data_IF_718725877646
#
_entry.id   IF_718725877646
#
_cell.length_a   1.000
_cell.length_b   1.000
_cell.length_c   1.000
_cell.angle_alpha   90.00
_cell.angle_beta   90.00
_cell.angle_gamma   90.00
#
_symmetry.space_group_name_H-M   'P 1'
#
loop_
_entity.id
_entity.type
_entity.pdbx_description
1 polymer ?
#
# COMPACT_ATOMS: atom_id res chain seq x y z
N UNK A 1 51.54 19.01 17.17
CA UNK A 1 50.38 19.53 16.92
C UNK A 1 49.56 19.55 15.72
N UNK A 2 48.40 18.46 15.80
CA UNK A 2 47.82 17.55 15.03
C UNK A 2 47.51 19.30 13.58
N UNK A 3 47.61 18.47 12.43
CA UNK A 3 47.71 19.37 10.88
C UNK A 3 46.10 19.89 11.20
N UNK A 4 45.90 21.13 10.91
CA UNK A 4 44.55 22.10 10.61
C UNK A 4 43.53 20.75 9.63
N UNK A 5 44.18 20.04 9.05
CA UNK A 5 43.46 19.40 7.41
C UNK A 5 43.00 17.69 8.74
N UNK A 6 43.61 17.65 9.43
CA UNK A 6 42.95 16.68 9.96
C UNK A 6 42.10 16.54 10.93
N UNK A 7 42.59 17.84 11.64
CA UNK A 7 41.17 18.71 12.39
C UNK A 7 39.87 18.68 11.66
N UNK A 8 39.73 19.29 10.65
CA UNK A 8 38.83 19.64 9.62
C UNK A 8 38.03 17.96 9.31
N UNK A 9 38.89 17.22 8.49
CA UNK A 9 38.99 15.95 8.51
C UNK A 9 37.73 15.19 9.47
N UNK A 10 38.26 15.38 10.63
CA UNK A 10 38.08 14.45 11.75
C UNK A 10 36.89 15.16 11.87
N UNK A 11 36.25 16.38 12.20
CA UNK A 11 35.09 17.25 12.10
C UNK A 11 34.20 16.62 11.12
N UNK A 12 34.47 17.21 10.28
CA UNK A 12 33.78 15.95 8.61
C UNK A 12 32.85 15.03 8.41
N UNK A 13 34.03 13.79 9.37
CA UNK A 13 33.35 12.70 9.53
C UNK A 13 32.97 12.49 10.87
N UNK A 14 33.09 12.86 11.64
CA UNK A 14 31.95 13.23 12.93
C UNK A 14 30.37 13.34 12.57
N UNK A 15 30.36 14.71 11.82
CA UNK A 15 28.99 15.25 10.97
C UNK A 15 28.32 14.17 10.05
N UNK A 16 29.44 13.58 9.61
CA UNK A 16 28.82 12.59 8.31
C UNK A 16 28.24 11.40 9.35
N UNK A 17 28.80 11.22 9.80
CA UNK A 17 28.66 9.89 10.95
C UNK A 17 27.01 10.15 11.75
N UNK A 18 27.16 11.37 12.13
CA UNK A 18 26.18 11.52 12.86
C UNK A 18 24.41 11.56 11.84
N UNK A 19 24.48 12.44 10.52
CA UNK A 19 23.79 12.37 9.65
C UNK A 19 23.57 11.03 9.43
N UNK A 20 24.49 10.05 9.43
CA UNK A 20 24.29 8.71 8.52
C UNK A 20 23.27 8.31 9.36
N UNK A 21 23.80 7.89 11.06
CA UNK A 21 23.00 7.52 12.25
C UNK A 21 21.75 7.91 12.45
N UNK A 22 21.35 9.20 12.00
CA UNK A 22 19.71 9.84 12.31
C UNK A 22 18.97 9.60 11.30
N UNK A 23 19.51 9.69 9.60
CA UNK A 23 18.66 9.92 8.60
C UNK A 23 18.99 8.95 7.76
N UNK A 24 20.12 7.91 7.73
CA UNK A 24 19.93 7.00 6.58
C UNK A 24 20.39 5.73 7.16
N UNK A 25 20.35 5.50 8.11
CA UNK A 25 20.46 4.00 8.59
C UNK A 25 19.63 3.20 8.52
N UNK A 26 18.52 3.79 8.88
CA UNK A 26 17.50 2.46 8.81
C UNK A 26 17.01 2.68 7.31
N UNK A 27 16.81 3.22 6.41
CA UNK A 27 17.03 3.18 5.18
C UNK A 27 17.87 2.04 4.57
N UNK A 28 19.22 2.23 5.06
CA UNK A 28 20.12 1.45 4.15
C UNK A 28 20.28 -0.01 4.09
N UNK A 29 19.54 -0.30 6.02
CA UNK A 29 19.84 -1.28 6.55
C UNK A 29 18.60 -2.40 6.28
N UNK A 30 17.33 -1.23 6.19
CA UNK A 30 15.87 -2.36 5.33
C UNK A 30 15.86 -2.02 4.19
N UNK A 31 16.93 -1.42 3.57
CA UNK A 31 16.93 -1.25 1.81
C UNK A 31 18.15 -2.66 1.37
N UNK A 32 19.22 -2.53 2.22
CA UNK A 32 19.93 -3.91 1.55
C UNK A 32 19.96 -4.78 2.41
N UNK A 33 18.88 -4.95 3.93
CA UNK A 33 18.57 -6.03 4.40
C UNK A 33 19.97 -6.32 5.48
N UNK A 34 20.53 -6.02 5.50
CA UNK A 34 21.63 -5.62 6.58
C UNK A 34 21.87 -6.44 8.13
N UNK A 35 22.38 -7.56 8.17
CA UNK A 35 21.93 -8.25 9.31
C UNK A 35 20.43 -8.98 9.34
N UNK A 36 20.23 -9.40 8.14
CA UNK A 36 18.70 -10.25 8.09
C UNK A 36 19.51 -11.69 8.36
N UNK A 37 18.78 -12.62 8.77
CA UNK A 37 18.50 -13.99 8.39
C UNK A 37 17.63 -14.78 7.90
N UNK A 38 17.58 -14.43 6.70
CA UNK A 38 16.07 -14.68 5.80
C UNK A 38 16.31 -16.34 5.77
N UNK A 39 14.46 -16.37 5.88
CA UNK A 39 13.88 -18.01 5.67
C UNK A 39 13.43 -18.58 4.51
N UNK A 40 13.82 -19.31 3.75
CA UNK A 40 12.92 -20.49 2.76
C UNK A 40 11.48 -20.15 3.65
N UNK A 41 10.35 -20.19 2.37
CA UNK A 41 9.19 -20.47 2.80
C UNK A 41 8.97 -21.77 3.02
N UNK A 42 9.44 -23.35 3.06
CA UNK A 42 9.42 -24.07 3.64
C UNK A 42 9.70 -24.28 5.03
N UNK A 43 10.11 -22.77 6.02
CA UNK A 43 10.79 -23.11 7.18
C UNK A 43 8.99 -22.79 7.80
N UNK A 44 8.28 -22.54 7.14
CA UNK A 44 6.74 -22.27 7.21
C UNK A 44 5.80 -23.21 7.71
N UNK A 45 5.07 -23.15 8.83
CA UNK A 45 3.56 -24.04 8.74
C UNK A 45 2.29 -24.05 7.53
N UNK A 46 3.20 -23.89 6.08
CA UNK A 46 2.09 -23.45 5.21
C UNK A 46 2.05 -23.93 3.71
N UNK A 47 1.37 -24.55 3.18
CA UNK A 47 1.97 -24.50 1.48
C UNK A 47 1.61 -23.92 1.15
N UNK A 48 2.10 -23.20 0.05
CA UNK A 48 1.64 -21.23 -0.83
C UNK A 48 1.70 -21.91 -2.01
N UNK A 49 0.84 -21.39 -3.00
CA UNK A 49 0.65 -21.44 -4.40
C UNK A 49 0.66 -20.27 -4.86
N UNK A 50 1.03 -19.90 -6.27
CA UNK A 50 0.39 -19.11 -7.19
C UNK A 50 -0.79 -19.00 -7.69
N UNK A 51 -1.43 -18.01 -7.78
CA UNK A 51 -2.85 -18.08 -8.53
C UNK A 51 -2.38 -16.85 -10.06
N UNK A 52 -1.95 -17.37 -11.08
CA UNK A 52 -1.77 -16.97 -12.54
C UNK A 52 -2.96 -16.70 -13.31
N UNK A 53 -3.71 -15.55 -13.48
CA UNK A 53 -4.04 -15.11 -14.51
C UNK A 53 -4.06 -13.55 -14.59
N UNK A 54 -3.99 -13.31 -16.33
CA UNK A 54 -3.69 -11.98 -16.69
C UNK A 54 -4.67 -10.99 -16.34
N UNK A 55 -5.56 -11.42 -15.37
CA UNK A 55 -6.76 -10.38 -15.06
C UNK A 55 -6.73 -10.23 -13.59
N UNK A 56 -5.68 -10.56 -12.83
CA UNK A 56 -5.05 -10.68 -11.55
C UNK A 56 -3.40 -10.32 -11.39
N UNK A 57 -2.72 -9.58 -11.95
CA UNK A 57 -1.47 -8.95 -12.26
C UNK A 57 -1.41 -7.61 -11.68
N UNK A 58 -0.01 -7.43 -11.16
CA UNK A 58 0.11 -5.95 -10.63
C UNK A 58 -1.36 -5.43 -9.14
N UNK A 59 -1.74 -6.86 -8.69
CA UNK A 59 -2.72 -6.36 -7.35
C UNK A 59 -1.62 -5.44 -6.07
N UNK A 60 -1.94 -4.28 -6.50
CA UNK A 60 -1.42 -3.41 -5.15
C UNK A 60 -1.70 -3.57 -3.75
N UNK A 61 -3.29 -4.07 -3.63
CA UNK A 61 -3.89 -3.84 -2.87
C UNK A 61 -5.29 -5.22 -2.56
N UNK A 62 -5.94 -5.58 -1.15
CA UNK A 62 -7.25 -6.02 -1.25
C UNK A 62 -7.64 -5.89 -0.04
N UNK A 63 -9.10 -6.11 -0.41
CA UNK A 63 -9.95 -6.33 0.90
C UNK A 63 -11.03 -7.28 0.84
N UNK A 64 -11.51 -7.83 2.08
CA UNK A 64 -12.46 -8.77 2.03
C UNK A 64 -13.45 -8.34 3.12
N UNK A 65 -14.06 -8.58 2.40
CA UNK A 65 -16.10 -8.40 2.03
C UNK A 65 -16.18 -9.77 3.56
N UNK A 66 -15.91 -9.67 5.06
CA UNK A 66 -16.29 -10.43 5.86
C UNK A 66 -17.84 -11.66 5.54
N UNK A 67 -18.76 -10.51 5.35
CA UNK A 67 -20.07 -10.71 5.51
C UNK A 67 -20.31 -11.55 3.76
N UNK A 68 -19.87 -10.89 2.92
CA UNK A 68 -20.07 -11.42 1.24
C UNK A 68 -19.20 -12.85 0.75
N UNK A 69 -17.99 -13.03 1.82
CA UNK A 69 -16.84 -13.65 1.26
C UNK A 69 -16.07 -13.20 0.29
N UNK A 70 -16.37 -12.10 -0.72
CA UNK A 70 -15.99 -11.57 -1.89
C UNK A 70 -14.57 -10.78 -1.12
N UNK A 71 -13.19 -11.38 -2.20
CA UNK A 71 -11.86 -10.92 -1.93
C UNK A 71 -11.94 -9.76 -2.89
N UNK A 72 -12.10 -8.59 -3.08
CA UNK A 72 -11.39 -7.41 -3.61
C UNK A 72 -9.90 -7.19 -4.05
N UNK A 73 -9.17 -7.33 -5.11
CA UNK A 73 -8.38 -6.62 -5.46
C UNK A 73 -8.00 -5.24 -6.52
N UNK A 74 -6.98 -4.58 -6.29
CA UNK A 74 -6.58 -3.23 -6.96
C UNK A 74 -5.55 -3.51 -8.24
N UNK A 75 -5.91 -4.13 -9.17
CA UNK A 75 -5.42 -5.08 -10.36
C UNK A 75 -4.72 -3.77 -11.36
N UNK A 76 -3.49 -4.22 -11.66
CA UNK A 76 -2.83 -3.45 -13.25
C UNK A 76 -2.05 -4.14 -13.95
N UNK A 77 -1.35 -3.29 -14.79
CA UNK A 77 -0.46 -3.64 -15.72
C UNK A 77 1.00 -3.95 -14.97
N UNK A 78 1.62 -4.90 -14.97
CA UNK A 78 2.94 -4.79 -14.45
C UNK A 78 4.01 -3.89 -14.62
N UNK A 79 3.56 -3.95 -16.25
CA UNK A 79 4.90 -2.89 -17.06
C UNK A 79 4.59 -1.96 -17.14
N UNK A 80 3.23 -1.30 -17.00
CA UNK A 80 2.46 -0.15 -17.18
C UNK A 80 2.82 0.48 -15.76
N UNK A 81 3.25 0.34 -15.02
CA UNK A 81 3.67 1.03 -13.83
C UNK A 81 5.15 1.94 -13.92
N UNK A 82 5.63 1.19 -14.71
CA UNK A 82 7.05 1.87 -14.98
C UNK A 82 6.93 3.05 -15.66
N UNK A 83 5.89 2.89 -16.26
CA UNK A 83 5.80 4.39 -17.23
C UNK A 83 5.02 5.36 -16.19
N UNK A 84 3.86 4.54 -15.61
CA UNK A 84 2.88 5.85 -15.18
C UNK A 84 2.81 5.16 -13.68
N UNK A 85 3.49 5.66 -12.64
CA UNK A 85 3.36 5.22 -11.07
C UNK A 85 3.99 6.50 -10.20
N UNK A 86 2.85 7.30 -9.61
CA UNK A 86 3.17 8.73 -9.57
C UNK A 86 4.51 8.53 -8.48
N UNK A 87 3.53 7.38 -7.28
CA UNK A 87 4.42 7.24 -6.13
C UNK A 87 5.89 6.70 -6.00
N UNK A 88 6.26 6.24 -7.10
CA UNK A 88 7.94 6.14 -7.42
C UNK A 88 8.30 7.28 -8.35
N UNK A 89 7.85 8.34 -8.99
CA UNK A 89 8.06 9.04 -9.79
C UNK A 89 8.06 8.66 -11.30
N UNK A 90 7.06 7.61 -11.72
CA UNK A 90 6.67 7.01 -12.68
C UNK A 90 5.75 8.26 -13.71
N UNK A 91 6.35 9.25 -14.46
CA UNK A 91 5.04 10.15 -14.72
C UNK A 91 5.29 10.22 -16.65
N UNK A 92 5.24 8.95 -16.74
CA UNK A 92 4.95 9.29 -18.56
C UNK A 92 3.61 8.29 -18.62
N UNK A 93 2.57 9.26 -18.71
CA UNK A 93 1.41 8.83 -19.33
C UNK A 93 0.81 8.00 -20.46
N UNK A 94 2.09 8.62 -21.43
CA UNK A 94 1.81 7.85 -22.70
C UNK A 94 1.48 5.96 -22.64
N UNK A 95 2.45 5.42 -21.49
CA UNK A 95 2.56 4.40 -21.27
C UNK A 95 1.67 3.84 -19.75
N UNK A 96 1.12 4.54 -19.29
CA UNK A 96 0.09 4.38 -18.28
C UNK A 96 -0.66 3.29 -18.90
N UNK A 97 -1.39 2.35 -17.83
CA UNK A 97 -1.84 1.59 -18.10
C UNK A 97 -3.22 1.71 -18.24
N UNK A 98 -3.88 0.87 -19.11
CA UNK A 98 -5.51 0.92 -20.05
C UNK A 98 -6.39 -0.09 -19.09
N UNK A 99 -6.21 -0.98 -18.10
CA UNK A 99 -6.64 -1.83 -18.07
C UNK A 99 -6.63 -2.00 -16.74
N UNK A 100 -6.09 -1.26 -15.84
CA UNK A 100 -6.41 -1.01 -14.32
C UNK A 100 -7.96 -1.44 -13.80
N UNK A 101 -7.92 -2.32 -13.06
CA UNK A 101 -9.68 -2.67 -12.44
C UNK A 101 -9.53 -2.89 -11.41
N UNK A 102 -10.79 -3.12 -10.27
CA UNK A 102 -10.92 -4.06 -9.41
C UNK A 102 -11.34 -5.21 -9.53
N UNK A 103 -11.15 -5.74 -8.95
CA UNK A 103 -11.44 -7.42 -9.58
C UNK A 103 -11.85 -8.57 -8.42
N UNK A 104 -12.86 -8.89 -8.46
CA UNK A 104 -13.06 -9.75 -7.25
C UNK A 104 -13.68 -11.53 -7.28
N UNK A 105 -13.12 -12.23 -6.18
CA UNK A 105 -12.88 -13.40 -6.30
C UNK A 105 -13.83 -13.75 -4.81
N UNK A 106 -15.19 -14.72 -5.25
CA UNK A 106 -15.85 -15.43 -4.10
C UNK A 106 -14.71 -16.68 -3.65
N UNK A 107 -14.15 -16.32 -2.55
CA UNK A 107 -13.03 -17.08 -1.93
C UNK A 107 -13.45 -18.67 -1.21
N UNK A 108 -15.08 -18.04 -0.95
CA UNK A 108 -15.59 -19.93 -0.51
C UNK A 108 -16.31 -20.61 -1.57
N UNK A 109 -15.64 -20.45 -2.63
CA UNK A 109 -16.32 -21.08 -4.23
C UNK A 109 -14.77 -21.34 -4.97
N UNK A 110 -14.10 -22.23 -4.78
CA UNK A 110 -12.91 -22.28 -5.33
C UNK A 110 -12.99 -22.62 -7.09
N UNK A 111 -12.19 -22.54 -7.49
CA UNK A 111 -12.25 -23.01 -8.91
C UNK A 111 -10.93 -23.79 -9.31
N UNK A 112 -10.99 -24.77 -9.19
CA UNK A 112 -9.35 -25.77 -9.67
C UNK A 112 -8.61 -25.88 -8.67
N UNK A 113 -7.70 -25.30 -8.65
CA UNK A 113 -6.36 -24.74 -7.85
C UNK A 113 -6.75 -23.16 -8.02
N UNK A 114 -7.69 -22.87 -8.21
CA UNK A 114 -7.81 -21.04 -8.15
C UNK A 114 -9.01 -20.26 -7.87
N UNK A 115 -9.54 -19.39 -8.16
CA UNK A 115 -10.76 -18.69 -7.79
C UNK A 115 -11.32 -17.85 -9.30
N UNK A 116 -12.28 -17.78 -9.88
CA UNK A 116 -12.78 -17.31 -10.96
C UNK A 116 -12.69 -16.04 -11.16
N UNK A 117 -12.11 -14.93 -11.04
CA UNK A 117 -12.11 -13.49 -11.12
C UNK A 117 -13.05 -13.12 -11.56
N UNK A 118 -13.84 -12.08 -11.37
CA UNK A 118 -14.91 -11.19 -11.93
C UNK A 118 -14.36 -9.57 -11.97
N UNK A 119 -13.81 -9.37 -13.37
CA UNK A 119 -13.48 -8.21 -13.55
C UNK A 119 -14.30 -7.10 -13.27
N UNK A 120 -14.33 -5.83 -12.46
CA UNK A 120 -15.95 -5.50 -12.33
C UNK A 120 -15.85 -3.81 -13.03
N UNK A 121 -16.86 -3.50 -13.69
CA UNK A 121 -16.77 -2.41 -14.69
C UNK A 121 -17.39 -1.18 -13.80
N UNK A 122 -16.48 -0.21 -13.91
CA UNK A 122 -16.08 0.93 -13.33
C UNK A 122 -17.86 1.81 -13.95
N UNK A 123 -18.87 1.42 -13.64
CA UNK A 123 -20.54 1.66 -14.65
C UNK A 123 -20.40 3.72 -13.73
N UNK A 124 -20.37 4.44 -15.08
CA UNK A 124 -20.71 5.28 -14.54
C UNK A 124 -19.38 6.50 -14.27
N UNK A 125 -18.48 6.06 -14.32
CA UNK A 125 -16.86 6.77 -13.74
C UNK A 125 -16.64 7.57 -15.06
N UNK A 126 -15.97 8.77 -15.01
CA UNK A 126 -15.97 9.34 -16.18
C UNK A 126 -14.51 9.60 -16.51
N UNK A 127 -13.60 8.82 -15.84
CA UNK A 127 -11.99 8.51 -15.85
C UNK A 127 -11.40 10.57 -15.49
N UNK A 128 -10.22 10.33 -15.98
CA UNK A 128 -9.38 11.77 -16.35
C UNK A 128 -10.00 13.05 -17.28
N UNK A 129 -10.39 12.39 -18.18
CA UNK A 129 -11.07 13.63 -19.33
C UNK A 129 -12.20 12.92 -20.26
N UNK A 130 -13.22 12.38 -19.45
CA UNK A 130 -14.00 11.76 -20.31
C UNK A 130 -13.58 9.98 -20.83
N UNK A 131 -11.93 9.28 -20.56
CA UNK A 131 -11.74 8.28 -21.04
C UNK A 131 -11.99 6.88 -20.68
N UNK A 132 -12.97 7.10 -19.03
CA UNK A 132 -13.13 6.02 -18.46
C UNK A 132 -12.12 5.31 -17.80
N UNK A 133 -11.23 5.87 -17.44
CA UNK A 133 -9.77 5.05 -17.08
C UNK A 133 -9.71 5.75 -15.36
N UNK A 134 -9.49 4.54 -15.24
CA UNK A 134 -8.76 4.28 -13.12
C UNK A 134 -7.39 3.96 -13.47
N UNK A 135 -6.44 4.43 -12.82
CA UNK A 135 -4.93 3.75 -11.94
C UNK A 135 -5.10 3.76 -10.68
N UNK A 136 -5.30 2.67 -10.67
CA UNK A 136 -5.45 1.72 -9.31
C UNK A 136 -4.54 1.85 -8.22
N UNK A 137 -4.26 2.13 -7.51
CA UNK A 137 -3.34 1.93 -5.59
C UNK A 137 -3.73 1.07 -4.60
N UNK A 138 -3.50 2.29 -3.67
CA UNK A 138 -4.20 0.96 -2.97
C UNK A 138 -6.13 1.68 -2.35
N UNK A 139 -6.12 1.07 -1.78
CA UNK A 139 -7.69 1.11 -1.39
C UNK A 139 -8.66 0.36 -0.09
N UNK A 140 -9.70 0.89 0.23
CA UNK A 140 -10.74 0.08 1.39
C UNK A 140 -12.18 -0.42 1.09
N UNK A 141 -12.50 -1.01 1.64
CA UNK A 141 -13.62 -1.41 1.89
C UNK A 141 -14.24 -1.34 3.05
N UNK A 142 -15.95 -0.67 2.76
CA UNK A 142 -17.15 -1.10 4.00
C UNK A 142 -18.32 -1.27 3.81
N UNK A 143 -18.73 -2.51 4.32
CA UNK A 143 -20.07 -2.86 4.38
C UNK A 143 -20.97 -2.06 5.10
N UNK A 144 -22.12 -2.06 4.18
CA UNK A 144 -23.72 -1.34 4.37
C UNK A 144 -24.06 -2.02 5.24
N UNK A 145 -25.26 -1.52 6.05
CA UNK A 145 -26.37 -2.07 6.71
C UNK A 145 -27.45 -2.99 5.80
N UNK A 146 -27.23 -2.31 4.56
CA UNK A 146 -28.71 -2.45 3.59
C UNK A 146 -28.01 -3.59 2.52
N UNK A 147 -26.38 -4.09 2.61
CA UNK A 147 -25.72 -5.12 2.22
C UNK A 147 -24.90 -4.77 1.32
N UNK A 148 -24.74 -3.33 0.65
CA UNK A 148 -24.10 -2.59 -0.01
C UNK A 148 -22.66 -2.91 0.27
N UNK A 149 -21.47 -2.41 -0.18
CA UNK A 149 -20.66 -2.34 -0.48
C UNK A 149 -19.81 -1.33 -0.78
N UNK A 150 -19.54 -0.14 -0.29
CA UNK A 150 -18.60 0.77 -0.61
C UNK A 150 -16.84 0.90 -0.86
N UNK A 151 -16.21 1.20 -1.64
CA UNK A 151 -14.97 0.80 -2.08
C UNK A 151 -14.60 2.54 -2.48
N UNK A 152 -13.56 2.78 -1.58
CA UNK A 152 -12.28 3.92 -1.70
C UNK A 152 -11.06 3.71 -2.42
N UNK A 153 -11.11 4.27 -3.31
CA UNK A 153 -10.36 3.68 -4.31
C UNK A 153 -9.38 5.05 -4.61
N UNK A 154 -7.92 4.64 -4.26
CA UNK A 154 -7.17 5.61 -4.70
C UNK A 154 -6.58 5.56 -6.07
N UNK A 155 -6.73 6.55 -7.19
CA UNK A 155 -7.04 6.86 -8.46
C UNK A 155 -5.27 7.88 -8.87
N UNK A 156 -4.61 6.92 -9.51
CA UNK A 156 -3.49 7.44 -9.75
C UNK A 156 -3.75 8.60 -11.09
N UNK A 157 -4.26 9.34 -11.14
CA UNK A 157 -5.12 10.07 -12.01
C UNK A 157 -4.27 11.07 -12.26
N UNK A 158 -3.85 11.12 -13.91
CA UNK A 158 -3.14 12.19 -14.40
C UNK A 158 -3.78 14.04 -14.26
N UNK A 159 -2.49 15.29 -14.53
CA UNK A 159 -3.38 15.80 -14.51
C UNK A 159 -3.86 16.38 -15.62
N UNK A 160 -4.81 17.47 -16.00
CA UNK A 160 -5.23 17.93 -17.26
C UNK A 160 -5.27 19.51 -16.80
N UNK A 161 -5.63 19.63 -18.49
CA UNK A 161 -5.54 21.71 -18.48
C UNK A 161 -7.01 21.77 -18.12
N UNK A 162 -7.73 22.52 -17.17
CA UNK A 162 -9.27 22.24 -16.58
C UNK A 162 -10.09 22.92 -17.74
N UNK A 163 -9.52 23.93 -18.56
CA UNK A 163 -10.88 24.55 -19.54
C UNK A 163 -10.68 23.34 -21.13
N UNK A 164 -9.18 22.99 -21.45
CA UNK A 164 -9.77 22.06 -22.81
C UNK A 164 -9.62 20.55 -22.36
N UNK A 165 -9.52 19.78 -21.20
CA UNK A 165 -8.99 18.72 -20.72
C UNK A 165 -7.95 17.61 -21.11
N UNK A 166 -7.36 18.67 -22.26
CA UNK A 166 -6.03 18.34 -21.90
C UNK A 166 -4.97 17.64 -21.22
N UNK A 167 -3.96 16.70 -21.70
CA UNK A 167 -3.11 16.15 -20.77
C UNK A 167 -2.41 17.87 -20.32
N UNK A 168 -1.19 17.68 -19.23
CA UNK A 168 -0.46 18.85 -18.72
C UNK A 168 0.44 18.11 -19.25
N UNK A 169 1.91 18.78 -19.28
CA UNK A 169 3.49 17.82 -19.01
C UNK A 169 3.19 17.58 -17.40
N UNK A 170 3.22 16.22 -17.11
CA UNK A 170 3.34 15.42 -15.98
C UNK A 170 4.82 15.63 -14.59
N UNK A 171 5.67 15.90 -15.67
CA UNK A 171 6.93 16.25 -15.34
C UNK A 171 7.01 17.75 -14.89
N UNK A 172 5.91 18.71 -14.99
CA UNK A 172 5.68 20.06 -14.14
C UNK A 172 4.97 20.00 -13.30
N UNK A 173 3.94 19.39 -13.59
CA UNK A 173 2.69 19.66 -12.44
C UNK A 173 2.22 18.12 -11.60
N UNK A 174 2.71 16.78 -11.99
CA UNK A 174 2.62 15.71 -11.32
C UNK A 174 1.46 15.18 -11.72
N UNK A 175 1.33 13.81 -11.05
CA UNK A 175 -0.08 13.66 -10.95
C UNK A 175 -1.54 14.78 -9.96
N UNK A 176 -2.58 14.42 -10.49
CA UNK A 176 -3.56 15.12 -9.75
C UNK A 176 -4.71 13.82 -9.23
N UNK A 177 -3.69 13.27 -8.40
CA UNK A 177 -4.17 12.33 -7.65
C UNK A 177 -5.93 12.35 -7.03
N UNK A 178 -6.62 11.07 -6.73
CA UNK A 178 -8.14 11.62 -6.19
C UNK A 178 -8.14 9.82 -5.59
N UNK A 179 -9.28 10.42 -4.66
CA UNK A 179 -9.80 8.76 -4.33
C UNK A 179 -11.11 9.22 -4.50
N UNK A 180 -11.86 7.89 -5.24
CA UNK A 180 -12.64 7.46 -6.06
C UNK A 180 -13.68 7.07 -4.97
N UNK A 181 -15.13 6.91 -4.94
CA UNK A 181 -15.79 6.53 -4.06
C UNK A 181 -17.16 5.54 -5.10
N UNK A 182 -16.87 4.09 -5.13
CA UNK A 182 -17.60 3.46 -5.72
C UNK A 182 -18.65 2.45 -4.34
N UNK A 183 -19.81 2.36 -5.22
CA UNK A 183 -20.50 1.08 -4.62
C UNK A 183 -20.91 0.06 -5.43
N UNK A 184 -21.13 -1.84 -4.43
CA UNK A 184 -21.15 -2.66 -5.04
C UNK A 184 -22.18 -3.53 -4.35
N UNK A 185 -22.33 -4.36 -4.63
CA UNK A 185 -22.92 -5.91 -4.00
C UNK A 185 -22.65 -7.26 -4.38
N UNK A 186 -23.45 -8.31 -3.33
CA UNK A 186 -23.23 -9.21 -3.57
C UNK A 186 -23.14 -9.99 -5.12
N UNK A 187 -21.76 -10.60 -5.25
CA UNK A 187 -21.97 -11.65 -6.82
C UNK A 187 -22.08 -10.27 -7.98
N UNK A 188 -21.89 -8.82 -7.85
CA UNK A 188 -22.02 -7.59 -8.97
C UNK A 188 -20.52 -7.72 -9.85
N UNK A 189 -20.95 -7.63 -11.35
CA UNK A 189 -19.87 -7.42 -12.15
C UNK A 189 -19.72 -6.09 -12.28
N UNK A 190 -20.01 -5.21 -11.46
CA UNK A 190 -19.82 -3.82 -11.87
C UNK A 190 -19.85 -2.77 -10.08
N UNK A 191 -18.96 -1.97 -10.50
CA UNK A 191 -18.45 -0.57 -9.59
C UNK A 191 -19.29 0.86 -10.07
N UNK A 192 -20.63 1.12 -8.73
CA UNK A 192 -21.42 2.10 -9.60
C UNK A 192 -20.44 3.10 -8.90
N UNK A 193 -20.02 4.25 -9.69
CA UNK A 193 -19.63 5.33 -9.10
C UNK A 193 -20.44 6.32 -8.43
N UNK A 194 -19.73 6.27 -7.23
CA UNK A 194 -20.90 7.46 -6.38
C UNK A 194 -20.64 8.92 -6.64
N UNK A 195 -18.65 9.29 -6.61
CA UNK A 195 -18.28 10.12 -6.31
C UNK A 195 -16.71 10.54 -6.06
N UNK A 196 -16.13 11.64 -6.92
CA UNK A 196 -14.62 12.09 -6.46
C UNK A 196 -14.56 12.65 -5.46
N UNK A 197 -13.16 11.97 -4.47
CA UNK A 197 -12.58 13.23 -3.31
C UNK A 197 -11.09 13.87 -4.40
N UNK A 198 -11.35 15.23 -4.41
CA UNK A 198 -10.51 15.95 -5.07
C UNK A 198 -10.25 17.32 -4.12
N UNK A 199 -9.18 16.49 -3.15
CA UNK A 199 -8.59 17.68 -2.64
C UNK A 199 -6.81 18.33 -2.33
N UNK A 200 -6.52 19.02 -1.81
CA UNK A 200 -5.34 19.53 -1.40
C UNK A 200 -4.33 19.40 -0.48
N UNK A 201 -5.54 18.12 0.43
CA UNK A 201 -4.42 17.25 1.35
C UNK A 201 -4.88 15.46 0.31
N UNK A 202 -4.63 15.70 -0.70
CA UNK A 202 -4.93 14.19 -1.61
C UNK A 202 -4.08 14.30 -2.28
N UNK A 203 -3.07 14.36 -2.18
CA UNK A 203 -1.44 15.07 -2.86
C UNK A 203 -0.84 13.58 -3.72
N UNK A 204 -0.22 12.49 -2.94
CA UNK A 204 0.05 11.56 -3.09
C UNK A 204 -0.44 10.12 -2.26
N UNK A 205 -1.92 9.96 -2.61
CA UNK A 205 -2.21 9.05 -1.70
C UNK A 205 -1.67 7.83 -1.92
N UNK A 206 -1.27 6.87 -1.02
CA UNK A 206 -1.18 6.00 -1.01
C UNK A 206 -2.03 4.93 -0.63
N UNK A 207 -2.67 4.92 0.46
CA UNK A 207 -3.92 4.10 0.61
C UNK A 207 -4.71 4.58 2.13
N UNK A 208 -6.06 4.45 1.14
CA UNK A 208 -7.10 5.13 2.61
C UNK A 208 -7.68 4.04 3.61
N UNK A 209 -8.00 4.64 4.68
CA UNK A 209 -9.09 3.59 5.54
C UNK A 209 -9.91 4.24 6.47
N UNK A 210 -11.59 4.21 5.64
CA UNK A 210 -12.34 4.96 6.25
C UNK A 210 -13.34 3.87 7.33
N UNK A 211 -14.14 4.76 8.07
CA UNK A 211 -15.14 4.96 9.25
C UNK A 211 -16.28 4.66 8.86
N UNK A 212 -17.57 4.64 9.35
CA UNK A 212 -18.98 3.74 9.13
C UNK A 212 -19.71 5.39 8.96
N UNK A 213 -19.06 6.47 9.15
CA UNK A 213 -19.46 7.92 8.79
C UNK A 213 -18.76 8.76 7.59
N UNK A 214 -18.39 7.38 6.98
CA UNK A 214 -17.35 7.75 5.70
C UNK A 214 -16.62 8.61 5.63
N UNK A 215 -16.12 9.36 7.04
CA UNK A 215 -14.51 9.86 7.29
C UNK A 215 -13.57 8.65 7.21
N UNK A 216 -12.55 9.47 6.68
CA UNK A 216 -11.54 8.47 6.34
C UNK A 216 -9.99 9.26 6.07
N UNK A 217 -9.21 8.21 6.80
CA UNK A 217 -7.93 8.85 6.60
C UNK A 217 -7.24 8.65 5.45
N UNK A 218 -5.85 9.17 4.99
CA UNK A 218 -5.11 9.37 4.04
C UNK A 218 -3.53 9.35 4.08
N UNK A 219 -2.68 8.11 3.51
CA UNK A 219 -1.38 8.45 3.69
C UNK A 219 -0.89 9.15 2.67
N UNK A 220 -0.36 10.45 2.72
CA UNK A 220 0.49 11.10 1.19
C UNK A 220 1.79 10.42 1.74
N UNK A 221 1.97 9.09 0.40
CA UNK A 221 3.38 8.90 1.28
C UNK A 221 4.66 9.90 0.79
N UNK A 222 5.09 10.70 -0.26
CA UNK A 222 4.95 11.92 0.05
C UNK A 222 4.82 13.34 0.57
N UNK A 223 3.99 13.48 1.10
CA UNK A 223 3.11 14.58 1.66
C UNK A 223 2.73 15.71 0.59
N UNK A 224 3.01 16.55 0.72
CA UNK A 224 2.53 17.65 -0.74
C UNK A 224 2.95 17.83 -1.79
N UNK A 225 4.33 16.84 -1.72
CA UNK A 225 5.47 16.89 -2.93
C UNK A 225 4.75 15.60 -3.75
N UNK A 226 3.96 16.11 -5.09
CA UNK A 226 4.01 15.33 -6.50
C UNK A 226 5.21 15.06 -7.18
N UNK A 227 6.39 15.90 -7.15
CA UNK A 227 7.85 15.27 -8.25
C UNK A 227 8.48 15.86 -7.81
N UNK A 228 9.70 15.98 -8.60
CA UNK A 228 10.88 16.89 -7.99
C UNK A 228 11.94 15.82 -7.41
N UNK A 229 12.85 17.00 -6.65
CA UNK A 229 13.95 16.50 -5.71
C UNK A 229 13.22 16.23 -4.00
N UNK A 230 12.02 17.10 -3.64
CA UNK A 230 11.89 16.95 -2.33
C UNK A 230 10.64 15.63 -2.89
N UNK A 231 9.98 15.36 -3.18
CA UNK A 231 9.18 13.98 -3.96
C UNK A 231 10.50 13.30 -3.68
N UNK A 232 11.17 12.87 -4.42
CA UNK A 232 12.59 11.60 -4.30
C UNK A 232 13.39 11.82 -3.30
N UNK A 233 13.47 12.78 -2.33
CA UNK A 233 14.03 12.80 -0.50
C UNK A 233 12.73 12.61 0.15
N UNK A 234 11.99 12.55 -0.20
CA UNK A 234 10.76 12.33 1.42
C UNK A 234 10.77 11.16 1.98
N UNK A 235 11.41 9.89 1.36
CA UNK A 235 11.55 8.78 2.25
C UNK A 235 12.55 9.03 3.38
N UNK A 236 13.79 10.07 2.93
CA UNK A 236 14.94 10.50 3.92
C UNK A 236 14.18 11.48 4.72
N UNK A 237 13.95 12.74 4.53
CA UNK A 237 13.81 14.08 5.14
C UNK A 237 12.82 14.02 5.44
N UNK A 238 11.65 13.00 5.81
CA UNK A 238 10.06 12.53 6.16
C UNK A 238 8.80 13.86 6.13
N UNK A 239 9.08 14.27 4.85
CA UNK A 239 7.71 15.21 4.33
C UNK A 239 6.34 14.38 4.16
N UNK A 240 6.28 12.99 4.47
CA UNK A 240 4.96 12.43 4.38
C UNK A 240 4.11 12.59 6.11
N UNK A 241 2.88 11.96 5.04
CA UNK A 241 1.81 12.79 6.34
C UNK A 241 0.68 12.28 6.39
N UNK A 242 -0.13 12.05 6.82
CA UNK A 242 -1.41 11.69 6.84
C UNK A 242 -2.49 12.64 7.33
N UNK A 243 -3.74 12.39 6.31
CA UNK A 243 -4.86 13.96 6.27
C UNK A 243 -6.02 12.87 6.69
N UNK A 244 -6.84 13.23 7.41
CA UNK A 244 -8.63 12.99 7.75
C UNK A 244 -9.23 14.04 6.61
N UNK A 245 -10.29 12.99 5.86
CA UNK A 245 -11.04 13.51 4.77
C UNK A 245 -12.27 13.69 5.10
N UNK A 246 -13.34 14.40 4.95
CA UNK A 246 -14.77 13.95 5.65
C UNK A 246 -15.08 14.26 3.92
N UNK A 247 -16.69 13.75 3.60
CA UNK A 247 -17.50 14.82 2.72
C UNK A 247 -17.60 15.37 2.96
N UNK A 248 -17.39 16.57 1.77
CA UNK A 248 -18.03 18.16 1.40
C UNK A 248 -17.09 18.82 2.77
N UNK A 249 -15.62 18.54 2.90
CA UNK A 249 -14.63 19.00 3.67
C UNK A 249 -13.47 19.38 3.22
N UNK A 250 -12.97 20.46 3.52
CA UNK A 250 -11.58 20.04 3.14
C UNK A 250 -10.64 19.22 3.61
N UNK A 251 -9.59 18.23 3.22
CA UNK A 251 -9.12 17.14 3.95
C UNK A 251 -7.96 18.34 5.17
N UNK A 252 -7.54 18.05 6.17
CA UNK A 252 -7.37 18.23 7.49
C UNK A 252 -6.03 17.28 7.74
N UNK A 253 -4.52 18.10 7.84
CA UNK A 253 -3.23 17.04 7.90
C UNK A 253 -3.38 16.69 9.82
N UNK A 254 -3.70 15.79 9.92
CA UNK A 254 -3.39 14.65 11.70
C UNK A 254 -2.21 14.01 12.02
N UNK A 255 -1.26 14.14 11.08
CA UNK A 255 -0.41 13.25 11.45
C UNK A 255 0.80 13.91 10.32
N UNK A 256 2.43 14.46 10.69
CA UNK A 256 3.47 14.79 10.04
C UNK A 256 4.76 14.26 10.39
N UNK A 257 5.86 14.30 9.53
CA UNK A 257 7.22 13.99 9.96
C UNK A 257 7.68 12.23 9.74
N UNK A 258 6.36 11.58 8.97
CA UNK A 258 6.83 10.35 8.58
C UNK A 258 7.55 9.93 6.75
N UNK A 259 8.20 8.85 7.53
CA UNK A 259 8.99 8.62 6.38
C UNK A 259 8.31 7.85 4.89
N UNK A 260 7.84 7.23 5.18
CA UNK A 260 7.03 6.80 3.91
C UNK A 260 5.76 5.80 4.71
N UNK A 261 4.72 6.57 5.17
CA UNK A 261 3.34 5.72 5.48
C UNK A 261 3.37 5.32 4.49
N UNK A 262 2.54 3.74 4.37
CA UNK A 262 2.52 2.79 3.26
C UNK A 262 0.59 2.56 3.66
N UNK A 263 0.23 1.84 3.67
CA UNK A 263 -1.06 1.25 3.63
C UNK A 263 -1.67 1.36 5.08
N UNK A 264 -2.84 2.28 5.26
CA UNK A 264 -3.29 2.31 6.62
C UNK A 264 -4.21 1.18 6.62
N UNK A 265 -4.53 1.18 8.43
CA UNK A 265 -5.91 0.48 8.63
C UNK A 265 -6.57 0.77 9.95
N UNK A 266 -8.04 1.10 10.34
CA UNK A 266 -8.60 1.13 10.96
C UNK A 266 -9.28 0.02 12.00
N UNK A 267 -9.22 -0.56 13.08
CA UNK A 267 -10.14 -0.62 13.88
C UNK A 267 -10.80 -0.60 15.29
N UNK A 268 -12.71 -0.04 14.80
CA UNK A 268 -12.89 0.98 15.73
C UNK A 268 -12.56 2.28 15.78
N UNK A 269 -11.75 2.82 16.76
CA UNK A 269 -10.85 3.86 17.07
C UNK A 269 -9.18 4.13 17.34
N UNK A 270 -8.87 2.86 16.65
CA UNK A 270 -7.63 2.83 16.70
C UNK A 270 -7.33 2.88 15.35
N UNK A 271 -6.08 3.49 14.44
CA UNK A 271 -5.55 3.66 13.05
C UNK A 271 -4.13 3.18 13.35
N UNK A 272 -3.94 2.44 12.48
CA UNK A 272 -2.65 1.61 12.52
C UNK A 272 -1.64 1.62 11.28
N UNK A 273 -0.54 2.58 11.02
CA UNK A 273 0.48 2.97 9.85
C UNK A 273 1.49 2.60 10.16
N UNK A 274 1.59 1.75 8.60
CA UNK A 274 2.72 0.91 8.85
C UNK A 274 4.06 2.06 7.73
N UNK A 275 5.23 2.45 8.14
CA UNK A 275 6.14 2.64 7.63
C UNK A 275 7.41 2.14 7.03
N UNK A 276 7.55 2.41 5.46
CA UNK A 276 8.34 1.37 4.72
C UNK A 276 9.39 2.16 5.07
N UNK A 277 10.23 2.89 5.27
CA UNK A 277 11.49 3.60 5.47
C UNK A 277 12.21 3.32 6.82
N UNK A 278 11.15 3.75 7.95
CA UNK A 278 11.11 3.97 9.44
C UNK A 278 10.85 2.14 9.78
N UNK A 279 10.52 1.36 9.18
CA UNK A 279 10.26 -0.19 9.49
C UNK A 279 9.72 -0.44 11.17
N UNK A 280 8.82 1.07 11.27
CA UNK A 280 7.57 1.16 12.23
C UNK A 280 6.28 0.64 11.64
N UNK A 281 5.49 -0.13 12.72
CA UNK A 281 4.26 0.27 12.61
C UNK A 281 3.57 1.38 14.05
N UNK A 282 2.87 2.36 13.31
CA UNK A 282 2.68 3.38 14.39
C UNK A 282 1.29 3.29 14.90
N UNK A 283 0.96 3.61 16.10
CA UNK A 283 -0.32 2.93 16.71
C UNK A 283 -1.10 4.55 17.08
N UNK A 284 -2.07 5.06 16.46
CA UNK A 284 -2.74 6.15 16.66
C UNK A 284 -4.38 5.97 17.51
N UNK A 285 -4.86 7.11 18.26
CA UNK A 285 -6.26 6.82 18.67
C UNK A 285 -6.71 7.71 17.94
N UNK A 286 -7.77 7.33 17.61
CA UNK A 286 -8.53 8.59 16.78
C UNK A 286 -9.79 9.21 17.93
N UNK A 287 -9.20 10.45 18.07
CA UNK A 287 -10.07 11.46 18.68
C UNK A 287 -11.34 11.30 18.60
N UNK A 288 -12.67 12.17 18.86
CA UNK A 288 -14.09 12.59 18.74
C UNK A 288 -14.04 13.42 17.49
N UNK A 289 -12.99 14.19 17.77
CA UNK A 289 -12.70 15.41 16.72
C UNK A 289 -12.29 14.89 15.45
N UNK A 290 -11.98 13.86 15.60
CA UNK A 290 -10.66 13.13 14.00
C UNK A 290 -9.37 13.57 14.03
N UNK A 291 -9.07 14.07 15.03
CA UNK A 291 -7.37 14.20 15.23
C UNK A 291 -6.74 12.63 15.90
N UNK A 292 -5.75 12.60 15.15
CA UNK A 292 -4.79 11.51 16.01
C UNK A 292 -4.10 12.07 17.23
N UNK A 293 -3.88 10.96 18.41
CA UNK A 293 -2.95 10.44 19.35
C UNK A 293 -2.05 9.73 19.23
N UNK A 294 -1.03 9.88 19.00
CA UNK A 294 -0.12 8.61 19.19
C UNK A 294 0.03 7.97 20.38
N UNK A 295 -0.17 6.49 20.35
CA UNK A 295 -0.18 5.71 21.48
C UNK A 295 0.41 4.67 21.58
N UNK A 296 1.22 4.11 20.09
CA UNK A 296 2.09 3.18 20.36
C UNK A 296 3.49 3.12 19.31
N UNK A 297 4.15 2.86 19.06
CA UNK A 297 5.27 2.32 18.07
C UNK A 297 5.93 1.27 18.04
N UNK A 298 5.90 0.64 17.53
CA UNK A 298 6.43 -0.73 17.18
C UNK A 298 7.54 -1.00 16.38
N UNK A 299 8.74 -1.13 16.11
CA UNK A 299 9.56 -1.62 15.30
C UNK A 299 10.10 -2.75 15.47
N UNK A 300 9.43 -3.11 13.79
CA UNK A 300 9.51 -4.65 13.20
C UNK A 300 10.77 -4.81 12.78
N UNK A 301 11.42 -3.72 12.25
CA UNK A 301 12.46 -4.30 11.71
C UNK A 301 12.74 -5.29 9.89
N UNK A 302 11.80 -4.60 9.75
CA UNK A 302 11.29 -4.76 8.39
C UNK A 302 11.10 -3.61 7.49
N UNK A 303 11.11 -3.02 6.29
CA UNK A 303 10.66 -2.11 5.40
C UNK A 303 8.56 -2.83 5.23
N UNK A 304 7.76 -2.22 5.80
CA UNK A 304 6.42 -2.22 5.71
C UNK A 304 5.32 -1.92 4.96
N UNK A 305 4.82 -2.54 4.09
CA UNK A 305 3.91 -1.98 3.12
C UNK A 305 2.22 -2.21 4.14
N UNK A 306 1.30 -2.77 3.29
CA UNK A 306 0.36 -2.43 3.75
C UNK A 306 -0.19 -3.42 4.88
N UNK A 307 -1.01 -2.51 6.10
CA UNK A 307 -1.43 -3.46 7.14
C UNK A 307 -2.96 -3.52 6.50
N UNK A 308 -3.36 -5.54 6.95
CA UNK A 308 -5.02 -5.35 6.95
C UNK A 308 -5.00 -5.87 8.67
N UNK A 309 -6.29 -6.16 8.89
CA UNK A 309 -6.95 -6.63 10.10
C UNK A 309 -7.72 -7.67 9.56
N UNK A 310 -7.64 -8.35 10.01
CA UNK A 310 -8.39 -10.02 10.04
C UNK A 310 -10.01 -9.99 11.10
N UNK A 311 -10.43 -10.87 11.08
CA UNK A 311 -11.90 -10.38 11.93
C UNK A 311 -11.93 -10.99 13.54
N UNK A 312 -10.55 -11.48 13.69
CA UNK A 312 -10.22 -11.76 15.41
C UNK A 312 -9.38 -10.52 15.80
N UNK A 313 -9.16 -9.13 14.88
CA UNK A 313 -8.55 -8.07 15.50
C UNK A 313 -6.98 -7.78 15.23
N UNK A 314 -6.46 -9.17 14.66
CA UNK A 314 -5.06 -9.77 14.40
C UNK A 314 -4.65 -8.64 13.33
N UNK A 315 -3.06 -7.99 13.02
CA UNK A 315 -2.97 -7.10 11.89
C UNK A 315 -2.11 -8.39 11.20
N UNK A 316 -2.06 -8.04 10.12
CA UNK A 316 -1.39 -8.60 8.90
C UNK A 316 -0.77 -8.21 8.21
N UNK A 317 0.70 -8.03 7.88
CA UNK A 317 1.57 -6.56 7.24
C UNK A 317 2.68 -7.41 6.55
N UNK A 318 2.47 -6.85 4.96
CA UNK A 318 3.01 -7.42 4.37
C UNK A 318 4.65 -6.35 4.54
N UNK A 319 5.66 -7.31 4.47
CA UNK A 319 7.30 -6.72 4.88
C UNK A 319 7.95 -7.24 3.68
N UNK A 320 9.19 -6.27 3.46
CA UNK A 320 10.16 -6.57 2.60
C UNK A 320 11.27 -6.65 3.67
N UNK A 321 11.95 -7.83 3.47
CA UNK A 321 13.23 -8.82 4.24
C UNK A 321 14.39 -8.17 3.07
N UNK A 322 14.47 -7.46 1.73
CA UNK A 322 15.55 -6.27 1.18
C UNK A 322 14.71 -5.50 0.41
N UNK A 323 14.82 -4.18 0.75
CA UNK A 323 13.58 -2.75 -0.08
C UNK A 323 14.06 -2.83 -1.30
N UNK A 324 15.67 -2.56 -1.83
CA UNK A 324 15.61 -2.00 -2.73
C UNK A 324 15.43 -3.53 -3.83
N UNK A 325 15.04 -4.60 -3.26
CA UNK A 325 14.82 -5.80 -4.82
C UNK A 325 13.32 -5.47 -5.14
N UNK A 326 12.90 -4.65 -4.31
CA UNK A 326 11.31 -4.28 -5.37
C UNK A 326 11.95 -3.83 -6.49
N UNK A 327 12.52 -3.07 -6.79
CA UNK A 327 12.68 -1.97 -7.92
C UNK A 327 13.51 -2.75 -8.93
N UNK A 328 14.06 -3.88 -9.03
CA UNK A 328 14.49 -5.00 -9.66
C UNK A 328 13.37 -5.54 -10.35
N UNK A 329 12.54 -6.38 -9.21
CA UNK A 329 11.21 -6.53 -10.13
C UNK A 329 10.14 -5.93 -10.50
N UNK A 330 10.08 -4.61 -9.66
CA UNK A 330 9.65 -3.26 -11.35
C UNK A 330 9.65 -3.07 -12.37
N UNK A 331 11.29 -3.41 -12.84
CA UNK A 331 11.67 -3.60 -13.85
C UNK A 331 11.85 -4.81 -14.86
N UNK A 332 11.75 -5.61 -14.44
CA UNK A 332 11.57 -7.64 -15.13
C UNK A 332 10.39 -7.91 -14.46
N UNK A 333 9.14 -7.47 -14.14
CA UNK A 333 7.93 -7.96 -12.95
C UNK A 333 8.04 -9.74 -13.62
N UNK A 334 8.33 -10.35 -14.97
CA UNK A 334 7.85 -11.27 -15.24
C UNK A 334 8.72 -12.65 -15.00
N UNK A 335 10.30 -11.97 -14.63
CA UNK A 335 11.56 -12.78 -14.48
C UNK A 335 12.41 -12.52 -13.27
N UNK A 336 12.16 -11.34 -12.51
CA UNK A 336 13.24 -11.20 -11.33
C UNK A 336 12.35 -11.42 -10.00
N UNK A 337 12.85 -11.66 -9.20
CA UNK A 337 12.45 -12.65 -7.81
C UNK A 337 12.62 -11.65 -6.84
N UNK A 338 12.09 -10.74 -6.06
CA UNK A 338 12.15 -10.31 -4.68
C UNK A 338 11.83 -11.10 -3.38
N UNK A 339 12.42 -10.82 -2.40
CA UNK A 339 11.73 -11.29 -0.93
C UNK A 339 10.70 -10.86 -1.27
N UNK A 340 10.00 -11.56 -0.01
CA UNK A 340 9.05 -11.48 0.60
C UNK A 340 8.74 -11.95 2.25
N UNK A 341 7.96 -10.86 2.92
CA UNK A 341 7.59 -11.59 4.61
C UNK A 341 6.50 -11.25 4.58
N UNK A 342 5.76 -12.05 6.08
CA UNK A 342 4.38 -11.40 6.57
C UNK A 342 4.87 -11.52 7.62
N UNK A 343 3.99 -10.42 8.63
CA UNK A 343 4.27 -9.94 9.80
C UNK A 343 3.09 -10.24 10.55
N UNK A 344 2.28 -10.93 11.09
CA UNK A 344 1.37 -10.87 12.42
C UNK A 344 1.89 -10.01 13.40
N UNK A 345 0.70 -8.86 13.94
CA UNK A 345 0.77 -8.37 15.05
C UNK A 345 -0.10 -8.43 15.85
N UNK A 346 -0.22 -8.58 17.29
CA UNK A 346 -1.13 -8.55 18.11
C UNK A 346 -1.07 -8.39 19.06
N UNK A 347 -2.00 -7.88 19.63
CA UNK A 347 -1.56 -7.69 21.74
C UNK A 347 -2.32 -8.85 22.56
N UNK A 348 -1.60 -9.31 23.51
CA UNK A 348 -1.96 -10.78 24.49
C UNK A 348 -1.18 -10.10 25.41
N UNK A 349 -1.57 -10.12 26.65
CA UNK A 349 -2.03 -9.53 27.89
C UNK A 349 -1.45 -8.27 28.09
N UNK A 350 -2.14 -7.56 27.25
CA UNK A 350 -1.41 -5.76 27.12
C UNK A 350 -0.54 -5.53 26.04
N UNK A 351 0.40 -6.67 26.29
CA UNK A 351 1.46 -6.54 25.41
C UNK A 351 1.40 -6.77 24.05
N UNK A 352 2.13 -6.40 22.90
CA UNK A 352 2.07 -6.22 21.39
C UNK A 352 3.29 -7.40 21.13
N UNK A 353 2.57 -8.44 20.42
CA UNK A 353 3.87 -9.48 20.40
C UNK A 353 3.58 -9.83 18.61
N UNK A 354 4.54 -9.93 17.96
CA UNK A 354 5.22 -9.73 16.33
C UNK A 354 5.85 -11.39 16.43
N UNK A 355 4.54 -12.12 15.46
CA UNK A 355 5.25 -13.38 14.82
C UNK A 355 5.61 -12.94 13.08
N UNK A 356 6.60 -13.78 13.01
CA UNK A 356 6.88 -13.90 11.31
C UNK A 356 6.06 -14.98 10.64
N UNK A 357 4.87 -14.88 9.85
CA UNK A 357 4.22 -15.76 9.66
C UNK A 357 4.85 -16.81 8.55
N UNK A 358 5.09 -15.95 7.17
CA UNK A 358 5.72 -16.27 5.99
C UNK A 358 7.25 -15.57 6.02
N UNK A 359 8.03 -16.14 5.12
CA UNK A 359 9.27 -15.38 4.44
C UNK A 359 9.24 -16.17 3.33
N UNK A 360 9.71 -15.87 2.22
CA UNK A 360 10.04 -16.39 0.96
C UNK A 360 11.41 -15.52 0.53
N UNK A 361 12.61 -16.18 1.02
CA UNK A 361 14.31 -15.61 0.77
C UNK A 361 14.19 -15.63 -0.53
N UNK A 362 13.78 -16.44 -1.49
CA UNK A 362 13.84 -16.52 -2.64
C UNK A 362 13.40 -16.03 -3.69
N UNK A 363 12.08 -15.33 -3.40
CA UNK A 363 11.19 -15.05 -3.92
C UNK A 363 10.03 -15.72 -4.68
N UNK A 364 10.47 -17.17 -4.56
CA UNK A 364 9.78 -18.20 -5.28
C UNK A 364 8.38 -18.53 -5.77
N UNK A 365 7.64 -18.28 -4.75
CA UNK A 365 6.21 -18.10 -4.70
C UNK A 365 5.57 -17.11 -4.06
N UNK A 366 5.92 -16.33 -3.05
CA UNK A 366 5.42 -14.82 -2.73
C UNK A 366 5.55 -14.00 -3.64
N UNK A 367 4.64 -13.12 -4.20
CA UNK A 367 4.40 -11.84 -5.06
C UNK A 367 5.26 -10.84 -4.41
N UNK A 368 6.58 -11.00 -4.15
CA UNK A 368 7.08 -9.46 -3.68
C UNK A 368 5.94 -8.58 -2.71
N UNK A 369 5.83 -9.56 -1.90
CA UNK A 369 4.20 -8.98 -1.37
C UNK A 369 3.97 -7.38 -0.91
N UNK A 370 2.57 -6.91 -0.94
CA UNK A 370 2.61 -5.50 -0.76
C UNK A 370 1.10 -5.39 -0.03
N UNK A 371 0.36 -6.69 0.15
CA UNK A 371 -0.51 -6.67 0.88
C UNK A 371 -0.76 -8.09 1.15
N UNK A 372 -1.24 -8.08 2.36
CA UNK A 372 -1.15 -9.79 3.13
C UNK A 372 -2.38 -9.54 3.96
N UNK A 373 -3.19 -10.52 3.31
CA UNK A 373 -5.20 -10.72 4.08
C UNK A 373 -4.92 -11.95 4.38
N UNK A 374 -5.35 -12.01 5.95
CA UNK A 374 -6.16 -13.80 6.50
C UNK A 374 -7.15 -14.04 6.82
N UNK A 375 -7.62 -14.78 6.24
CA UNK A 375 -8.86 -14.92 6.23
C UNK A 375 -9.19 -15.93 7.50
N UNK A 376 -9.72 -15.17 8.60
CA UNK A 376 -9.56 -15.68 9.83
C UNK A 376 -10.98 -16.86 10.27
N UNK A 377 -11.53 -17.17 8.71
CA UNK A 377 -12.65 -18.54 8.86
C UNK A 377 -11.86 -19.50 8.19
N UNK A 378 -11.04 -19.61 7.40
CA UNK A 378 -10.59 -20.51 6.54
C UNK A 378 -9.06 -20.81 6.83
N UNK A 379 -8.04 -19.82 7.61
CA UNK A 379 -6.86 -19.84 8.04
C UNK A 379 -5.87 -19.65 7.03
N UNK A 380 -6.82 -18.90 5.89
CA UNK A 380 -5.61 -18.92 4.26
C UNK A 380 -5.38 -17.32 4.24
N UNK A 381 -3.67 -16.80 3.87
CA UNK A 381 -3.21 -16.18 3.50
C UNK A 381 -3.30 -16.07 2.11
N UNK A 382 -4.05 -14.91 1.91
CA UNK A 382 -4.15 -13.86 0.55
C UNK A 382 -2.56 -13.42 0.44
N UNK A 383 -1.68 -13.07 -0.72
CA UNK A 383 -0.39 -12.34 -0.81
C UNK A 383 -1.18 -11.16 -2.20
N UNK A 384 -0.94 -10.10 -2.09
CA UNK A 384 -0.90 -9.78 -4.00
C UNK A 384 0.07 -8.66 -4.14
N UNK A 385 0.89 -8.32 -4.39
CA UNK A 385 1.61 -7.06 -5.19
C UNK A 385 1.50 -5.64 -6.32
N UNK A 386 2.12 -4.89 -5.78
CA UNK A 386 2.44 -3.62 -7.09
C UNK A 386 2.67 -4.23 -8.27
N UNK A 387 3.70 -5.38 -8.43
CA UNK A 387 4.61 -5.16 -9.56
C UNK A 387 4.09 -7.10 -10.35
N UNK A 388 3.87 -8.28 -9.26
CA UNK A 388 4.21 -9.38 -9.80
C UNK A 388 3.14 -9.89 -10.40
N UNK A 389 3.19 -10.74 -11.70
CA UNK A 389 1.88 -11.39 -12.31
C UNK A 389 1.44 -12.08 -11.88
N UNK A 390 1.41 -12.26 -10.39
CA UNK A 390 0.54 -13.21 -10.04
C UNK A 390 -0.17 -12.82 -8.36
N UNK A 391 -0.74 -13.67 -8.07
CA UNK A 391 -0.82 -13.55 -6.34
C UNK A 391 -1.02 -14.75 -5.57
N UNK A 392 -1.11 -14.87 -4.56
CA UNK A 392 -0.18 -16.26 -3.56
C UNK A 392 -1.20 -16.28 -2.94
N UNK A 393 -1.84 -17.48 -2.45
CA UNK A 393 -2.57 -17.60 -0.97
C UNK A 393 -1.92 -19.05 -0.77
N UNK A 394 -1.77 -18.93 0.43
CA UNK A 394 -0.96 -20.07 1.23
C UNK A 394 -2.42 -20.80 2.40
N UNK A 395 -2.29 -21.90 2.53
CA UNK A 395 -3.34 -22.62 3.46
C UNK A 395 -2.09 -23.57 4.93
N UNK A 396 -2.92 -23.43 5.84
CA UNK A 396 -2.22 -23.74 6.74
C UNK A 396 -1.90 -25.07 6.65
N UNK A 397 -0.45 -25.88 6.91
CA UNK A 397 -0.15 -27.16 7.29
C UNK A 397 -1.25 -28.51 7.99
N UNK A 398 -1.72 -29.67 7.39
CA UNK A 398 -2.83 -30.39 8.38
C UNK A 398 -1.74 -30.57 9.13
#
# INVERSE_FOLDING_TARGET
MVNVLVKIGLSAVVVLAVLFQVYLKEAVWLGFGIGKVMQPIGDFPYTCRKIVDPRMEACEDMWLSQSTRQLFLACSDPIARDAWFPHVGALNISGRSQRDSIVALDIDAPFGSSFEPRVLKTAGFPGTSGDGLINVAGFTGIENSDGSIDLLVTNMRPSVDAESGEYLDQFIHGANTTVEHFTTSAGSDELKYVGTFADGGIVTPNRVAVMDDKTFYVTNDHGPHKMGWRHHLSPILGYANINVCKPNTPCKEVSSNLKFPNGLAIHGNTLYVPDSIAGTLTIYNILPNKDLEKVDEIKLNYGLDNVSINANGDLWIAAFPVGVAIYNAQKDPYNARAPAAVLRVRKVDGEWKVDKVLEDKDGEILPAATTALHDAKTGRIFLSSVISPWIAVCEANA
#
